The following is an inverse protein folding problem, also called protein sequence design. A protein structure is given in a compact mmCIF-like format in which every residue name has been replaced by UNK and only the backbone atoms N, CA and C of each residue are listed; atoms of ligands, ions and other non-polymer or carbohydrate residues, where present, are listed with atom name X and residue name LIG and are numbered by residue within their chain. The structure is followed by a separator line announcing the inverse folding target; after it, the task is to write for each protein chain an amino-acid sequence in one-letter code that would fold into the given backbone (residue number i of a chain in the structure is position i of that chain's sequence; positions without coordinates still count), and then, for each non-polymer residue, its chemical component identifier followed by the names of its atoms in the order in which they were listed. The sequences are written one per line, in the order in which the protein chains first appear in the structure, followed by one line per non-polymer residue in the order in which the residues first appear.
data_IF_813806569751
#
_entry.id   IF_813806569751
#
_cell.length_a   1.000
_cell.length_b   1.000
_cell.length_c   1.000
_cell.angle_alpha   90.00
_cell.angle_beta   90.00
_cell.angle_gamma   90.00
#
_symmetry.space_group_name_H-M   'P 1'
#
loop_
_entity.id
_entity.type
_entity.pdbx_description
1 polymer ?
#
# COMPACT_ATOMS: atom_id res chain seq x y z
N UNK A 1 19.57 12.50 38.57
CA UNK A 1 18.11 13.15 37.67
C UNK A 1 18.53 12.50 36.39
N UNK A 2 18.65 11.39 36.12
CA UNK A 2 18.25 11.30 34.19
C UNK A 2 16.80 11.63 34.25
N UNK A 3 16.50 12.09 33.24
CA UNK A 3 15.74 12.50 32.42
C UNK A 3 14.87 11.24 31.51
N UNK A 4 14.26 9.86 31.85
CA UNK A 4 13.89 8.81 31.03
C UNK A 4 12.72 9.75 30.24
N UNK A 5 13.43 10.35 28.75
CA UNK A 5 12.96 10.64 27.92
C UNK A 5 11.87 9.50 27.81
N UNK A 6 10.29 8.92 27.58
CA UNK A 6 9.01 8.46 26.95
C UNK A 6 9.90 8.26 25.83
N UNK A 7 9.68 6.94 25.25
CA UNK A 7 9.40 6.29 23.84
C UNK A 7 8.88 7.20 23.36
N UNK A 8 9.40 7.91 22.35
CA UNK A 8 8.52 9.09 20.96
C UNK A 8 7.76 8.24 20.48
N UNK A 9 6.20 8.79 21.00
CA UNK A 9 5.19 8.17 20.12
C UNK A 9 5.43 8.27 18.72
N UNK A 10 5.71 7.65 17.32
CA UNK A 10 6.12 7.56 16.36
C UNK A 10 4.60 7.40 15.68
N UNK A 11 4.07 8.16 15.05
CA UNK A 11 2.84 8.20 14.54
C UNK A 11 3.24 8.18 12.66
N UNK A 12 2.49 7.22 11.98
CA UNK A 12 2.68 7.36 10.35
C UNK A 12 4.48 7.29 10.38
N UNK A 13 5.12 6.08 10.58
CA UNK A 13 6.12 6.03 10.80
C UNK A 13 7.05 6.18 9.08
N UNK A 14 7.69 6.73 8.95
CA UNK A 14 8.45 6.84 7.45
C UNK A 14 9.41 5.45 7.63
N UNK A 15 9.62 5.15 6.44
CA UNK A 15 10.89 4.56 5.85
C UNK A 15 11.84 4.80 6.67
N UNK A 16 12.57 3.78 6.98
CA UNK A 16 14.02 4.23 7.81
C UNK A 16 15.29 3.68 6.50
N UNK A 17 16.38 4.09 6.20
CA UNK A 17 17.10 4.01 5.31
C UNK A 17 17.38 2.59 4.72
N UNK A 18 17.74 1.48 5.64
CA UNK A 18 16.97 0.11 5.75
C UNK A 18 15.79 -0.03 4.95
N UNK A 19 15.01 0.56 4.97
CA UNK A 19 13.48 0.17 4.61
C UNK A 19 13.36 0.89 2.96
N UNK A 20 14.39 1.96 3.06
CA UNK A 20 14.59 2.70 1.21
C UNK A 20 15.31 1.79 0.56
N UNK A 21 16.15 1.25 1.21
CA UNK A 21 17.23 0.10 0.20
C UNK A 21 16.22 -0.97 0.17
N UNK A 22 15.59 -1.59 0.81
CA UNK A 22 14.59 -2.87 0.15
C UNK A 22 13.70 -2.29 -0.84
N UNK A 23 13.14 -1.36 -0.67
CA UNK A 23 11.98 -0.43 -1.84
C UNK A 23 13.00 -0.53 -3.24
N UNK A 24 14.39 0.11 -2.70
CA UNK A 24 14.87 -0.20 -4.31
C UNK A 24 15.66 -1.12 -4.74
N UNK A 25 15.28 -2.43 -3.73
CA UNK A 25 15.63 -3.58 -4.05
C UNK A 25 14.25 -3.92 -5.12
N UNK A 26 13.46 -3.81 -4.84
CA UNK A 26 12.45 -3.84 -5.50
C UNK A 26 11.89 -3.23 -6.65
N UNK A 27 12.51 -2.04 -6.82
CA UNK A 27 12.35 -1.56 -7.58
C UNK A 27 13.84 -2.23 -9.01
N UNK A 28 15.25 -2.44 -8.41
CA UNK A 28 15.86 -2.94 -9.14
C UNK A 28 15.70 -4.11 -9.64
N UNK A 29 15.14 -5.18 -8.98
CA UNK A 29 13.69 -6.63 -9.65
C UNK A 29 13.25 -5.98 -10.73
N UNK A 30 12.59 -5.08 -10.35
CA UNK A 30 11.39 -4.87 -12.03
C UNK A 30 12.57 -4.49 -13.23
N UNK A 31 13.51 -3.26 -12.73
CA UNK A 31 14.00 -3.25 -13.81
C UNK A 31 14.97 -4.24 -14.89
N UNK A 32 15.78 -5.54 -13.89
CA UNK A 32 16.06 -6.73 -14.33
C UNK A 32 14.71 -7.54 -14.83
N UNK A 33 13.97 -7.60 -14.64
CA UNK A 33 12.90 -8.82 -15.25
C UNK A 33 12.34 -8.19 -16.33
N UNK A 34 11.96 -6.47 -16.44
CA UNK A 34 12.13 -5.79 -17.90
C UNK A 34 12.93 -6.05 -18.53
N UNK A 35 14.09 -6.35 -18.35
CA UNK A 35 15.52 -6.20 -19.63
C UNK A 35 15.74 -7.72 -19.86
N UNK A 36 14.46 -8.31 -19.30
CA UNK A 36 14.61 -10.13 -19.98
C UNK A 36 14.04 -10.13 -21.47
N UNK A 37 14.61 -10.91 -21.97
CA UNK A 37 13.92 -10.83 -23.81
C UNK A 37 12.08 -11.28 -23.46
N UNK A 38 11.24 -11.47 -22.68
CA UNK A 38 10.23 -12.18 -22.06
C UNK A 38 9.85 -11.48 -21.09
N UNK A 39 9.80 -10.09 -20.54
CA UNK A 39 9.66 -9.36 -20.00
C UNK A 39 8.36 -9.74 -19.17
N UNK A 40 8.69 -9.10 -17.81
CA UNK A 40 7.27 -9.36 -16.93
C UNK A 40 6.23 -8.37 -17.30
N UNK A 41 4.87 -8.80 -17.15
CA UNK A 41 3.98 -7.59 -17.48
C UNK A 41 4.10 -6.63 -16.16
N UNK A 42 4.15 -5.54 -17.13
CA UNK A 42 3.69 -4.11 -16.04
C UNK A 42 2.50 -4.31 -15.27
N UNK A 43 2.01 -3.72 -14.06
CA UNK A 43 0.75 -2.92 -13.58
C UNK A 43 0.29 -1.90 -14.27
N UNK A 44 -1.10 -1.77 -14.89
CA UNK A 44 -1.60 -1.05 -15.30
C UNK A 44 -2.21 -0.41 -14.32
N UNK A 45 -2.61 -0.26 -13.17
CA UNK A 45 -2.82 -0.06 -11.84
C UNK A 45 -1.58 -0.32 -10.77
N UNK A 46 -1.31 0.94 -9.93
CA UNK A 46 -1.01 0.67 -8.83
C UNK A 46 -1.47 1.35 -7.74
N UNK A 47 -2.06 0.48 -6.45
CA UNK A 47 -2.69 1.13 -5.04
C UNK A 47 -1.88 1.28 -4.08
N UNK A 48 -2.44 1.84 -2.94
CA UNK A 48 -1.01 2.28 -1.96
C UNK A 48 -2.17 2.34 -0.23
N UNK A 49 -1.64 1.97 0.36
CA UNK A 49 -1.92 2.07 1.48
C UNK A 49 -2.05 3.64 1.92
N UNK A 50 -2.38 4.23 2.53
CA UNK A 50 -2.70 6.02 3.16
C UNK A 50 -1.07 6.19 4.24
N UNK A 51 -0.78 5.00 4.74
CA UNK A 51 0.62 4.78 5.66
C UNK A 51 1.61 5.66 5.09
N UNK A 52 2.61 6.45 4.83
CA UNK A 52 3.38 7.02 4.57
C UNK A 52 5.14 5.98 4.02
N UNK A 53 4.96 4.81 5.15
CA UNK A 53 5.73 3.68 4.94
C UNK A 53 5.39 2.76 3.51
N UNK A 54 4.26 2.81 3.60
CA UNK A 54 3.32 1.80 2.18
C UNK A 54 3.57 3.12 0.83
N UNK A 55 3.56 4.32 0.88
CA UNK A 55 3.45 5.05 -0.06
C UNK A 55 4.57 5.51 -0.87
N UNK A 56 5.93 5.90 0.30
CA UNK A 56 6.85 6.02 0.16
C UNK A 56 7.41 4.69 -0.84
N UNK A 57 7.30 3.28 -0.52
CA UNK A 57 7.73 2.14 -1.10
C UNK A 57 7.31 2.51 -2.58
N UNK A 58 6.07 2.10 -2.65
CA UNK A 58 5.62 2.27 -4.02
C UNK A 58 6.02 3.27 -4.89
N UNK A 59 6.32 4.84 -4.37
CA UNK A 59 6.86 5.54 -4.73
C UNK A 59 8.69 5.11 -5.29
N UNK A 60 9.17 4.93 -4.50
CA UNK A 60 10.69 4.70 -4.70
C UNK A 60 10.82 3.12 -5.68
N UNK A 61 9.47 2.10 -5.78
CA UNK A 61 9.73 0.80 -6.41
C UNK A 61 9.34 0.95 -7.89
N UNK A 62 8.52 2.02 -7.81
CA UNK A 62 7.89 2.37 -9.47
C UNK A 62 8.64 3.81 -9.87
N UNK A 63 9.08 4.28 -9.64
CA UNK A 63 9.94 5.74 -10.05
C UNK A 63 10.95 5.39 -11.33
N UNK A 64 10.91 5.87 -12.32
CA UNK A 64 11.29 5.29 -13.86
C UNK A 64 10.98 4.18 -14.43
N UNK A 65 9.76 3.74 -13.85
CA UNK A 65 9.19 2.01 -13.91
C UNK A 65 7.91 2.72 -14.64
N UNK A 66 7.33 2.90 -13.59
CA UNK A 66 5.89 3.59 -14.54
C UNK A 66 5.53 4.80 -13.94
N UNK A 67 6.19 5.59 -12.76
CA UNK A 67 5.96 6.81 -12.51
C UNK A 67 7.00 7.25 -13.29
N UNK A 68 6.63 8.54 -14.17
CA UNK A 68 7.56 9.27 -14.45
C UNK A 68 8.03 10.52 -13.36
N UNK A 69 9.53 11.34 -13.40
CA UNK A 69 9.24 12.33 -12.71
C UNK A 69 8.20 13.55 -12.75
N UNK A 70 7.95 14.19 -11.72
CA UNK A 70 7.03 14.84 -11.44
C UNK A 70 6.52 15.66 -13.01
N UNK A 71 5.38 15.84 -13.75
CA UNK A 71 5.10 16.89 -14.72
C UNK A 71 5.03 16.28 -15.67
N UNK A 72 5.06 15.01 -16.23
CA UNK A 72 4.99 14.47 -17.28
C UNK A 72 3.59 13.45 -17.92
N UNK A 73 2.62 13.70 -19.20
CA UNK A 73 1.61 13.11 -19.38
C UNK A 73 0.78 11.99 -18.93
N UNK A 74 2.08 10.97 -19.26
CA UNK A 74 1.33 9.56 -19.75
C UNK A 74 1.56 8.59 -18.33
N UNK A 75 1.50 9.37 -16.98
CA UNK A 75 2.26 8.59 -15.96
C UNK A 75 0.98 7.96 -15.48
N UNK A 76 1.39 6.83 -14.78
CA UNK A 76 0.32 5.49 -14.07
C UNK A 76 0.53 6.54 -12.51
N UNK A 77 -0.66 6.70 -12.09
CA UNK A 77 -1.45 8.38 -10.90
C UNK A 77 -1.23 6.64 -10.09
N UNK A 78 -0.83 6.65 -9.02
CA UNK A 78 -1.15 5.65 -7.65
C UNK A 78 -2.19 6.31 -7.02
N UNK A 79 -3.13 5.23 -6.51
CA UNK A 79 -4.35 5.50 -5.81
C UNK A 79 -4.23 4.70 -4.27
N UNK A 80 -4.79 5.59 -3.52
CA UNK A 80 -4.37 5.46 -1.79
C UNK A 80 -6.11 5.02 -1.79
N UNK A 81 -5.96 3.94 -0.63
CA UNK A 81 -7.25 4.33 -0.16
C UNK A 81 -6.90 3.35 1.17
N UNK A 82 -7.77 4.10 1.58
CA UNK A 82 -8.05 3.51 3.66
C UNK A 82 -8.23 2.00 3.59
N UNK A 83 -8.88 1.98 3.27
CA UNK A 83 -9.27 0.06 3.08
C UNK A 83 -7.60 -0.76 3.12
N UNK A 84 -6.93 -0.20 3.03
CA UNK A 84 -5.49 -0.79 2.52
C UNK A 84 -4.52 -0.39 3.78
N UNK A 85 -5.04 0.10 4.64
CA UNK A 85 -4.23 -0.25 5.60
C UNK A 85 -3.63 -1.00 6.93
N UNK A 86 -2.44 -1.27 7.80
CA UNK A 86 -2.34 -1.97 8.58
C UNK A 86 -3.58 -2.32 9.36
N UNK A 87 -3.20 -3.12 10.19
CA UNK A 87 -4.38 -3.39 11.54
C UNK A 87 -4.08 -1.99 12.11
N UNK A 88 -5.37 -2.02 12.26
CA UNK A 88 -5.86 -0.30 12.81
C UNK A 88 -6.18 -0.69 14.38
N UNK A 89 -5.39 0.20 14.86
CA UNK A 89 -5.76 0.79 16.61
C UNK A 89 -4.58 0.56 17.78
N UNK A 90 -4.93 0.89 18.48
CA UNK A 90 -3.52 0.95 19.78
C UNK A 90 -2.63 1.20 19.43
N UNK A 91 -1.93 0.66 18.64
CA UNK A 91 -0.36 1.08 18.35
C UNK A 91 -0.63 3.11 17.66
N UNK A 92 0.11 3.50 17.82
CA UNK A 92 0.37 5.14 17.52
C UNK A 92 0.85 4.66 15.65
N UNK A 93 1.74 4.01 15.72
CA UNK A 93 2.40 4.47 14.42
C UNK A 93 0.97 3.72 13.12
N UNK A 94 0.06 3.26 13.71
CA UNK A 94 -1.14 2.84 12.81
C UNK A 94 -1.99 3.95 12.44
N UNK A 95 -1.60 4.82 13.36
CA UNK A 95 -2.51 6.47 13.11
C UNK A 95 -1.80 6.84 12.11
N UNK A 96 -2.81 7.50 11.06
CA UNK A 96 -2.62 7.71 9.92
C UNK A 96 -1.80 9.45 9.82
N UNK A 97 -1.03 10.27 8.45
CA UNK A 97 -1.01 11.51 8.29
C UNK A 97 -2.68 12.13 7.84
N UNK A 98 -2.58 13.59 8.20
CA UNK A 98 -3.98 13.91 7.68
C UNK A 98 -4.11 13.99 5.66
N UNK A 99 -4.80 14.18 5.37
CA UNK A 99 -5.22 13.89 3.53
C UNK A 99 -4.80 15.07 3.21
N UNK A 100 -3.96 16.57 3.94
CA UNK A 100 -3.47 17.12 3.09
C UNK A 100 -1.99 17.13 3.12
N UNK A 101 -1.40 16.00 3.92
CA UNK A 101 -0.26 15.44 4.00
C UNK A 101 -0.09 15.04 3.25
N UNK A 102 -0.57 13.90 2.97
CA UNK A 102 -0.78 12.74 1.89
C UNK A 102 -0.44 13.37 0.63
N UNK A 103 -1.75 14.53 0.53
CA UNK A 103 -1.57 15.30 -0.90
C UNK A 103 -0.11 15.86 -0.99
N UNK A 104 0.54 16.87 -0.23
CA UNK A 104 1.55 17.63 -0.48
C UNK A 104 2.73 16.61 -0.65
N UNK A 105 3.03 15.46 0.01
CA UNK A 105 4.06 14.83 0.43
C UNK A 105 4.21 13.67 -1.03
N UNK A 106 2.79 13.28 -1.31
CA UNK A 106 2.94 12.43 -2.37
C UNK A 106 1.72 12.60 -4.07
N UNK A 107 2.15 14.30 -4.50
CA UNK A 107 1.35 15.03 -4.77
C UNK A 107 0.53 14.43 -6.05
N UNK A 108 1.62 13.30 -6.96
CA UNK A 108 1.06 12.08 -8.12
C UNK A 108 -0.05 11.18 -7.75
N UNK A 109 -0.26 11.25 -6.45
CA UNK A 109 -1.04 10.00 -6.01
C UNK A 109 -2.56 10.50 -6.20
N UNK A 110 -3.99 9.86 -6.47
CA UNK A 110 -4.88 9.70 -6.06
C UNK A 110 -5.35 9.28 -5.47
N UNK A 111 -5.63 10.04 -4.81
CA UNK A 111 -6.87 9.78 -2.96
C UNK A 111 -8.19 9.08 -3.60
N UNK A 112 -8.75 8.17 -2.75
CA UNK A 112 -10.25 8.10 -3.01
C UNK A 112 -10.58 9.39 -2.36
N UNK A 113 -12.43 9.41 -2.90
CA UNK A 113 -13.23 10.78 -2.55
C UNK A 113 -13.31 10.67 -1.35
N UNK A 114 -13.97 9.78 -0.46
CA UNK A 114 -14.33 10.00 0.75
C UNK A 114 -13.45 10.20 1.71
N UNK A 115 -12.13 10.36 1.50
CA UNK A 115 -11.20 10.10 2.37
C UNK A 115 -11.07 11.15 3.46
N UNK A 116 -10.95 11.54 4.93
CA UNK A 116 -11.32 12.53 5.49
C UNK A 116 -9.71 13.34 6.16
N UNK A 117 -10.37 14.05 6.19
CA UNK A 117 -8.54 15.18 6.65
C UNK A 117 -8.09 14.69 7.61
N UNK A 118 -8.63 14.15 8.76
CA UNK A 118 -8.58 13.80 10.12
C UNK A 118 -8.55 11.96 9.78
N UNK A 119 -7.48 11.19 10.81
CA UNK A 119 -7.73 9.80 10.41
C UNK A 119 -8.87 9.81 11.88
N UNK A 120 -9.72 8.78 11.01
CA UNK A 120 -11.24 9.12 11.98
C UNK A 120 -11.73 7.46 12.21
N UNK A 121 -10.90 6.48 12.21
CA UNK A 121 -10.86 5.25 12.17
C UNK A 121 -9.80 4.25 12.77
N UNK A 122 -8.58 5.02 13.58
CA UNK A 122 -8.04 4.86 14.48
C UNK A 122 -8.27 5.09 15.94
N UNK A 123 -8.29 4.16 16.89
CA UNK A 123 -8.81 3.89 17.85
C UNK A 123 -7.67 3.85 19.08
N UNK A 124 -7.49 3.95 20.51
CA UNK A 124 -6.44 4.31 21.32
C UNK A 124 -6.79 2.49 21.99
N UNK A 125 -8.43 2.36 21.76
CA UNK A 125 -8.96 1.13 22.75
C UNK A 125 -8.99 -0.08 22.29
N UNK A 126 -8.88 0.08 21.01
CA UNK A 126 -9.71 -1.40 20.08
C UNK A 126 -8.67 -1.67 18.89
N UNK A 127 -7.89 -2.48 19.02
CA UNK A 127 -7.21 -3.04 18.01
C UNK A 127 -8.03 -3.81 17.42
N UNK A 128 -8.18 -3.92 15.56
CA UNK A 128 -8.97 -4.33 14.75
C UNK A 128 -8.72 -6.01 14.62
N UNK A 129 -9.28 -7.08 15.07
CA UNK A 129 -9.09 -8.78 15.15
C UNK A 129 -9.23 -8.64 13.09
N UNK A 130 -8.51 -10.12 13.20
CA UNK A 130 -8.21 -10.42 12.32
C UNK A 130 -9.72 -10.86 11.19
N UNK A 131 -10.78 -10.79 11.77
CA UNK A 131 -12.08 -10.95 11.07
C UNK A 131 -12.22 -9.80 10.86
N UNK A 132 -12.10 -8.58 11.76
CA UNK A 132 -12.38 -7.12 11.20
C UNK A 132 -11.93 -6.18 9.87
N UNK A 133 -10.35 -6.96 10.24
CA UNK A 133 -9.51 -6.89 9.03
C UNK A 133 -9.79 -7.58 7.49
N UNK A 134 -9.90 -9.09 7.72
CA UNK A 134 -11.29 -9.40 6.71
C UNK A 134 -11.73 -8.54 6.12
N UNK A 135 -13.08 -8.18 6.95
CA UNK A 135 -14.46 -7.53 6.06
C UNK A 135 -13.84 -5.81 5.53
N UNK A 136 -12.77 -5.19 6.08
CA UNK A 136 -11.79 -3.91 5.78
C UNK A 136 -11.39 -4.34 4.38
N UNK A 137 -10.48 -5.45 4.01
CA UNK A 137 -9.58 -5.62 3.08
C UNK A 137 -11.13 -6.22 1.75
N UNK A 138 -11.41 -7.25 1.97
CA UNK A 138 -12.35 -7.66 1.77
C UNK A 138 -13.34 -6.71 1.24
N UNK A 139 -13.87 -5.66 1.23
CA UNK A 139 -14.06 -4.34 1.09
C UNK A 139 -13.47 -3.83 -0.14
N UNK A 140 -12.08 -3.28 0.72
CA UNK A 140 -11.24 -2.73 -0.27
C UNK A 140 -11.12 -3.65 -1.75
N UNK A 141 -10.85 -4.63 -1.66
CA UNK A 141 -10.59 -5.59 -3.35
C UNK A 141 -11.87 -5.57 -3.63
N UNK A 142 -13.26 -5.76 -2.79
CA UNK A 142 -14.42 -5.25 -4.00
C UNK A 142 -14.34 -4.34 -4.54
N UNK A 143 -14.14 -3.25 -4.26
CA UNK A 143 -13.68 -2.05 -4.60
C UNK A 143 -13.15 -2.09 -6.13
N UNK A 144 -11.74 -2.15 -5.16
CA UNK A 144 -10.50 -2.64 -7.03
C UNK A 144 -11.58 -3.00 -8.08
N UNK A 145 -11.63 -4.13 -7.60
CA UNK A 145 -12.10 -5.42 -8.64
C UNK A 145 -13.55 -4.90 -9.39
N UNK A 146 -14.33 -4.64 -8.79
CA UNK A 146 -15.92 -4.61 -9.17
C UNK A 146 -15.97 -2.61 -9.66
N UNK A 147 -15.07 -1.76 -9.15
CA UNK A 147 -15.40 -0.28 -9.40
C UNK A 147 -14.00 0.55 -10.38
N UNK A 148 -12.60 0.14 -9.53
CA UNK A 148 -11.57 1.01 -9.82
C UNK A 148 -11.07 -0.01 -11.05
N UNK A 149 -10.80 -0.99 -11.69
CA UNK A 149 -10.11 -1.95 -12.82
C UNK A 149 -11.55 -2.09 -13.81
N UNK A 150 -10.98 -1.84 -15.50
CA UNK A 150 -11.82 -2.41 -16.43
C UNK A 150 -11.13 -3.53 -16.83
N UNK A 151 -11.72 -4.20 -17.93
CA UNK A 151 -11.66 -5.06 -18.55
C UNK A 151 -10.02 -5.25 -19.14
N UNK A 152 -9.00 -3.89 -19.57
CA UNK A 152 -7.76 -4.15 -19.78
C UNK A 152 -6.97 -4.19 -18.71
N UNK A 153 -7.50 -4.11 -17.61
CA UNK A 153 -6.23 -4.29 -15.97
C UNK A 153 -6.12 -5.82 -15.78
N UNK A 154 -5.51 -6.37 -16.19
CA UNK A 154 -4.76 -7.95 -15.94
C UNK A 154 -4.06 -8.09 -15.06
N UNK A 155 -3.29 -6.94 -14.95
CA UNK A 155 -1.81 -7.16 -13.62
C UNK A 155 -2.29 -5.71 -13.02
N UNK A 156 -2.18 -6.17 -11.90
CA UNK A 156 -2.61 -4.73 -10.72
C UNK A 156 -1.48 -5.11 -9.76
N UNK A 157 -1.12 -3.80 -8.99
CA UNK A 157 0.03 -3.57 -7.98
C UNK A 157 -0.29 -2.62 -6.52
N UNK A 158 -0.50 -3.50 -5.55
CA UNK A 158 -1.03 -3.58 -4.21
C UNK A 158 0.61 -3.33 -3.20
N UNK A 159 0.72 -2.06 -2.58
CA UNK A 159 1.43 -2.18 -1.87
C UNK A 159 1.14 -1.44 -0.55
N UNK A 160 1.17 -2.34 0.45
CA UNK A 160 0.55 -2.61 1.62
C UNK A 160 1.40 -3.51 3.14
N UNK A 161 1.27 -3.60 4.14
CA UNK A 161 1.50 -3.54 5.22
C UNK A 161 1.14 -5.77 5.41
N UNK A 162 2.07 -5.85 6.44
CA UNK A 162 2.35 -7.41 6.52
C UNK A 162 0.58 -7.56 7.38
N UNK A 163 0.11 -7.11 8.16
CA UNK A 163 -1.79 -7.57 8.45
C UNK A 163 -2.29 -7.82 7.28
N UNK A 164 -2.13 -6.21 6.64
CA UNK A 164 -3.10 -6.27 5.19
C UNK A 164 -2.84 -7.15 4.15
N UNK A 165 -1.66 -7.72 4.12
CA UNK A 165 -1.00 -8.88 3.12
C UNK A 165 -1.91 -10.05 3.48
N UNK A 166 -1.69 -10.49 4.44
CA UNK A 166 -2.07 -11.40 5.07
C UNK A 166 -3.63 -11.52 5.50
N UNK A 167 -4.09 -11.09 5.77
CA UNK A 167 -5.84 -10.43 5.48
C UNK A 167 -6.56 -10.77 3.86
N UNK A 168 -5.84 -9.89 3.23
CA UNK A 168 -5.91 -10.29 1.50
C UNK A 168 -5.74 -11.56 1.46
N UNK A 169 -4.87 -12.51 1.30
CA UNK A 169 -4.62 -13.77 1.26
C UNK A 169 -5.23 -14.58 1.69
N UNK A 170 -5.96 -14.37 3.04
CA UNK A 170 -7.06 -15.19 3.52
C UNK A 170 -8.40 -14.81 2.86
N UNK A 171 -8.62 -13.71 2.51
CA UNK A 171 -9.91 -13.01 1.74
C UNK A 171 -10.16 -13.59 0.24
N UNK A 172 -9.33 -13.79 -0.45
CA UNK A 172 -8.85 -14.69 -1.62
C UNK A 172 -8.67 -16.03 -1.84
N UNK A 173 -8.52 -16.85 -0.81
CA UNK A 173 -8.60 -18.22 -0.38
C UNK A 173 -7.32 -18.99 -0.38
N UNK A 174 -6.05 -17.89 -0.70
CA UNK A 174 -4.42 -18.50 -0.75
C UNK A 174 -4.49 -18.56 0.19
N UNK A 175 -3.31 -20.03 1.04
CA UNK A 175 -2.38 -20.22 1.80
C UNK A 175 -1.93 -18.69 2.75
N UNK A 176 -1.55 -19.07 4.20
CA UNK A 176 -1.18 -17.97 4.76
C UNK A 176 0.13 -18.13 4.41
N UNK A 177 1.05 -17.33 4.33
CA UNK A 177 2.47 -16.44 3.57
C UNK A 177 2.94 -15.28 4.49
N UNK A 178 3.98 -15.58 5.09
CA UNK A 178 4.69 -14.09 5.46
C UNK A 178 5.61 -13.58 4.41
N UNK A 179 5.34 -12.11 3.92
CA UNK A 179 6.83 -11.60 3.23
C UNK A 179 7.81 -10.89 4.10
N UNK A 180 9.32 -10.98 3.42
CA UNK A 180 10.16 -10.07 4.06
C UNK A 180 9.51 -8.52 4.24
N UNK A 181 10.05 -7.73 4.08
CA UNK A 181 10.28 -5.94 4.26
C UNK A 181 10.69 -5.91 2.83
N UNK A 182 9.73 -4.91 1.74
CA UNK A 182 9.89 -4.83 0.41
C UNK A 182 9.97 -5.87 -0.05
N UNK A 183 9.29 -7.31 0.42
CA UNK A 183 9.15 -8.02 -0.55
C UNK A 183 7.65 -8.14 -1.42
N UNK A 184 7.65 -8.73 -3.02
CA UNK A 184 6.21 -9.15 -3.22
C UNK A 184 5.99 -10.17 -3.80
N UNK A 185 4.41 -10.64 -3.62
CA UNK A 185 4.38 -11.99 -3.65
C UNK A 185 2.96 -11.52 -5.14
N UNK A 186 3.30 -12.09 -6.01
CA UNK A 186 1.77 -12.63 -7.29
C UNK A 186 0.58 -13.48 -7.19
N UNK A 187 -0.30 -12.79 -7.51
CA UNK A 187 -1.25 -13.90 -7.14
C UNK A 187 -2.39 -14.28 -8.08
N UNK A 188 -2.77 -15.04 -8.81
CA UNK A 188 -3.44 -14.96 -9.49
C UNK A 188 -4.49 -15.68 -9.30
N UNK A 189 -5.59 -14.21 -9.43
CA UNK A 189 -7.05 -14.77 -8.86
C UNK A 189 -8.14 -15.12 -10.06
N UNK A 190 -9.12 -15.40 -10.01
CA UNK A 190 -10.47 -15.35 -10.85
C UNK A 190 -11.13 -14.25 -9.91
N UNK A 191 -11.31 -13.25 -11.29
CA UNK A 191 -12.88 -11.95 -10.67
C UNK A 191 -14.04 -12.75 -10.94
N UNK A 192 -15.18 -12.86 -10.51
CA UNK A 192 -16.40 -13.10 -11.33
C UNK A 192 -17.15 -11.75 -10.82
N UNK A 193 -17.79 -10.97 -11.90
CA UNK A 193 -19.00 -10.51 -11.62
C UNK A 193 -20.10 -11.39 -10.97
N UNK A 194 -20.34 -10.61 -9.44
CA UNK A 194 -22.10 -11.36 -9.05
C UNK A 194 -23.39 -11.16 -10.02
#
# INVERSE_FOLDING_TARGET
MGTETSPGVVTDALLTDLGKQQAQLAHNTWVTELAKPDPVPLPTKLFSSPMSRAASTLDITFTGVLLTESGKKDKVRPYVMEGLREVLGVHTCDKRRTKTYIRQTYNDFRIEPEFTEEDRLWTADHRETNAETDIRLRAALNTIFGQLLGSKDTFISVTAHSGAISSALRVLGHRAYSLPTGGVIPVVIKATEN
#
